data_IF_404055227988
#
_entry.id   IF_404055227988
#
_cell.length_a   1.000
_cell.length_b   1.000
_cell.length_c   1.000
_cell.angle_alpha   90.00
_cell.angle_beta   90.00
_cell.angle_gamma   90.00
#
_symmetry.space_group_name_H-M   'P 1'
#
loop_
_entity.id
_entity.type
_entity.pdbx_description
1 polymer ?
#
# COMPACT_ATOMS: atom_id res chain seq x y z
N UNK A 1 2.16 -8.51 0.07
CA UNK A 1 0.70 -7.88 -1.16
C UNK A 1 -0.59 -7.81 -0.51
N UNK A 2 -1.62 -8.78 0.19
CA UNK A 2 -2.59 -8.34 0.97
C UNK A 2 -2.26 -6.90 2.16
N UNK A 3 -0.95 -7.45 2.33
CA UNK A 3 -0.88 -6.70 3.81
C UNK A 3 -0.43 -5.17 3.61
N UNK A 4 0.11 -5.50 2.63
CA UNK A 4 0.31 -3.71 1.91
C UNK A 4 -1.08 -2.81 1.71
N UNK A 5 -2.01 -3.67 1.05
CA UNK A 5 -3.44 -3.00 1.03
C UNK A 5 -3.96 -2.47 2.64
N UNK A 6 -3.83 -3.53 3.43
CA UNK A 6 -3.79 -3.03 4.71
C UNK A 6 -3.71 -1.94 5.41
N UNK A 7 -2.38 -2.19 5.23
CA UNK A 7 -1.36 -1.23 6.07
C UNK A 7 -1.26 -0.07 4.98
N UNK A 8 -1.35 0.13 4.02
CA UNK A 8 -1.30 1.99 3.16
C UNK A 8 -2.58 2.44 2.32
N UNK A 9 -3.34 1.19 2.79
CA UNK A 9 -5.00 1.93 1.90
C UNK A 9 -4.59 2.32 0.40
N UNK A 10 -3.90 1.62 -0.49
CA UNK A 10 -3.45 1.92 -1.50
C UNK A 10 -4.15 0.97 -3.00
N UNK A 11 -4.42 1.94 -3.58
CA UNK A 11 -6.10 0.94 -4.71
C UNK A 11 -4.52 0.06 -5.62
N UNK A 12 -5.72 -1.08 -5.60
CA UNK A 12 -5.51 -2.64 -6.54
C UNK A 12 -4.74 -2.06 -7.89
N UNK A 13 -5.09 -1.20 -8.74
CA UNK A 13 -4.25 -0.72 -9.91
C UNK A 13 -2.46 -0.48 -9.44
N UNK A 14 -2.67 0.84 -8.74
CA UNK A 14 -1.27 1.25 -7.87
C UNK A 14 -0.07 -0.12 -7.47
N UNK A 15 -0.91 -0.76 -6.71
CA UNK A 15 -0.11 -2.17 -6.05
C UNK A 15 0.38 -2.74 -7.68
N UNK A 16 -0.48 -3.17 -8.50
CA UNK A 16 -0.02 -3.75 -9.64
C UNK A 16 0.99 -3.66 -10.40
N UNK A 17 1.23 -2.30 -10.70
CA UNK A 17 1.88 -1.12 -11.38
C UNK A 17 3.49 -0.83 -10.25
N UNK A 18 3.64 -1.50 -8.94
CA UNK A 18 4.77 -0.83 -8.01
C UNK A 18 5.31 -1.70 -8.96
N UNK A 19 6.72 -1.12 -9.43
CA UNK A 19 8.39 -1.26 -9.93
C UNK A 19 9.14 -2.00 -9.00
N UNK A 20 10.41 -2.32 -9.45
CA UNK A 20 11.31 -2.65 -7.82
C UNK A 20 12.00 -1.90 -7.81
N UNK A 21 12.27 -0.90 -8.64
CA UNK A 21 12.66 0.37 -8.34
C UNK A 21 12.36 1.86 -7.91
N UNK A 22 10.66 1.24 -7.39
CA UNK A 22 10.15 2.21 -7.01
C UNK A 22 10.10 2.20 -5.35
N UNK A 23 11.06 0.95 -5.06
CA UNK A 23 10.89 0.54 -3.66
C UNK A 23 12.80 1.70 -3.21
N UNK A 24 12.07 2.25 -1.79
CA UNK A 24 13.22 3.25 -1.33
C UNK A 24 13.87 2.45 0.06
N UNK A 25 14.64 1.28 0.35
CA UNK A 25 14.44 0.57 1.39
C UNK A 25 14.91 1.17 2.68
N UNK A 26 15.56 2.27 2.33
CA UNK A 26 16.81 3.52 3.70
C UNK A 26 15.48 3.58 4.30
N UNK A 27 14.21 4.17 3.88
CA UNK A 27 13.04 5.24 4.25
C UNK A 27 12.01 4.05 4.67
N UNK A 28 11.82 2.48 3.88
CA UNK A 28 10.38 1.93 4.16
C UNK A 28 9.82 2.83 3.09
N UNK A 29 9.67 3.35 1.75
CA UNK A 29 9.32 3.78 1.40
C UNK A 29 8.57 3.37 -0.29
N UNK A 30 7.54 3.25 -0.47
CA UNK A 30 6.97 3.08 -2.34
C UNK A 30 6.99 4.19 -2.36
N UNK A 31 7.26 5.19 -4.28
CA UNK A 31 7.43 6.05 -4.81
C UNK A 31 5.86 4.92 -5.57
N UNK A 32 4.43 5.81 -5.58
CA UNK A 32 3.67 5.69 -6.56
C UNK A 32 3.61 6.59 -7.65
N UNK A 33 3.13 6.09 -8.97
CA UNK A 33 2.84 7.00 -10.25
C UNK A 33 1.20 6.43 -10.12
N UNK A 34 0.53 7.84 -10.23
CA UNK A 34 -0.80 7.93 -10.31
C UNK A 34 -1.18 8.27 -11.28
N UNK A 35 -2.56 9.01 -11.76
CA UNK A 35 -3.19 9.36 -12.81
C UNK A 35 -2.30 10.81 -13.35
N UNK A 36 -2.01 11.02 -14.63
CA UNK A 36 -1.53 12.60 -14.89
C UNK A 36 -0.34 13.06 -14.10
N UNK A 37 0.65 12.06 -14.24
CA UNK A 37 1.99 11.92 -13.86
C UNK A 37 1.67 12.28 -12.60
N UNK A 38 1.27 12.10 -11.72
CA UNK A 38 0.94 12.54 -10.35
C UNK A 38 2.27 11.58 -9.47
N UNK A 39 3.29 11.89 -8.51
CA UNK A 39 3.69 10.88 -7.81
C UNK A 39 3.30 11.15 -6.09
N UNK A 40 3.27 10.07 -5.24
CA UNK A 40 3.03 10.02 -3.78
C UNK A 40 4.40 9.08 -3.33
N UNK A 41 4.58 9.47 -2.33
CA UNK A 41 5.46 8.23 -1.42
C UNK A 41 4.37 7.69 -0.54
N UNK A 42 3.65 6.31 -0.19
CA UNK A 42 3.42 5.49 0.88
C UNK A 42 4.63 4.87 1.46
N UNK A 43 4.74 5.48 2.37
CA UNK A 43 5.01 4.90 4.00
C UNK A 43 4.84 3.72 4.71
N UNK A 44 5.55 2.79 4.48
CA UNK A 44 5.02 1.38 5.64
C UNK A 44 5.87 1.51 6.82
N UNK A 45 4.96 2.13 7.59
CA UNK A 45 5.08 2.11 9.02
C UNK A 45 5.11 0.99 10.05
N UNK A 46 4.45 -0.53 9.85
CA UNK A 46 4.22 -1.36 10.30
C UNK A 46 5.69 -2.30 9.94
N UNK A 47 6.22 -2.94 10.94
CA UNK A 47 7.69 -3.47 10.67
C UNK A 47 7.55 -4.83 9.92
N UNK A 48 6.18 -5.50 10.34
CA UNK A 48 5.88 -6.80 9.98
C UNK A 48 5.64 -6.91 8.37
N UNK A 49 5.09 -5.70 7.85
CA UNK A 49 4.72 -5.15 6.32
C UNK A 49 6.15 -5.21 5.88
N UNK A 50 6.89 -4.68 6.01
CA UNK A 50 8.01 -4.28 5.96
C UNK A 50 8.71 -5.27 5.71
N UNK A 51 9.04 -6.63 6.70
CA UNK A 51 9.48 -7.11 6.95
C UNK A 51 9.03 -8.56 5.40
N UNK A 52 7.64 -8.44 5.59
CA UNK A 52 7.48 -9.49 4.68
C UNK A 52 7.16 -9.00 2.86
N UNK A 53 7.58 -7.58 2.61
CA UNK A 53 7.89 -7.26 1.37
C UNK A 53 9.13 -7.80 1.28
N UNK A 54 9.84 -7.29 1.93
CA UNK A 54 11.84 -7.63 1.91
C UNK A 54 11.98 -9.33 1.70
N UNK A 55 11.13 -10.13 2.29
CA UNK A 55 11.24 -11.62 1.96
C UNK A 55 10.75 -11.83 0.52
N UNK A 56 9.47 -11.07 0.34
CA UNK A 56 8.87 -11.33 -1.33
C UNK A 56 10.04 -10.99 -2.13
N UNK A 57 10.76 -9.90 -1.66
CA UNK A 57 11.51 -9.74 -2.70
C UNK A 57 12.58 -10.31 -2.74
N UNK A 58 13.01 -11.22 -2.09
CA UNK A 58 14.21 -12.20 -2.10
C UNK A 58 13.70 -12.93 -2.84
N UNK A 59 12.34 -14.08 -2.73
CA UNK A 59 12.08 -14.96 -3.27
C UNK A 59 11.67 -14.83 -4.56
N UNK A 60 11.07 -13.14 -5.23
CA UNK A 60 11.04 -13.08 -6.57
C UNK A 60 12.12 -13.45 -7.52
N UNK A 61 13.48 -12.55 -6.79
CA UNK A 61 14.66 -13.05 -7.53
C UNK A 61 15.00 -14.11 -7.92
N UNK A 62 14.94 -14.97 -7.45
CA UNK A 62 14.79 -16.50 -7.36
C UNK A 62 13.99 -17.21 -8.50
N UNK A 63 12.92 -16.55 -8.84
CA UNK A 63 11.91 -16.85 -9.93
C UNK A 63 12.48 -16.17 -11.08
N UNK A 64 11.90 -17.27 -12.09
CA UNK A 64 12.08 -16.18 -13.84
C UNK A 64 11.08 -15.27 -13.85
N UNK A 65 11.24 -13.95 -14.38
CA UNK A 65 10.46 -12.59 -14.39
C UNK A 65 10.60 -12.28 -15.37
N UNK A 66 9.99 -12.00 -16.54
CA UNK A 66 9.63 -11.06 -17.57
C UNK A 66 9.88 -9.35 -17.24
N UNK A 67 9.29 -9.09 -15.84
CA UNK A 67 9.17 -7.57 -15.69
C UNK A 67 9.86 -7.28 -14.74
N UNK A 68 9.73 -6.03 -14.47
CA UNK A 68 10.55 -5.04 -13.26
C UNK A 68 9.70 -5.22 -12.52
N UNK A 69 8.32 -5.45 -12.29
CA UNK A 69 7.25 -5.45 -11.13
C UNK A 69 7.27 -6.00 -10.04
N UNK A 70 6.79 -5.80 -9.00
CA UNK A 70 6.93 -6.52 -7.66
C UNK A 70 6.13 -7.65 -7.63
N UNK A 71 4.75 -7.43 -7.56
CA UNK A 71 4.13 -8.30 -7.61
C UNK A 71 4.36 -9.70 -8.68
N UNK A 72 4.58 -10.43 -9.30
CA UNK A 72 3.83 -10.71 -10.16
C UNK A 72 3.29 -12.07 -10.29
N UNK A 73 2.80 -12.94 -11.55
CA UNK A 73 1.97 -14.29 -11.65
C UNK A 73 2.45 -15.18 -11.56
N UNK A 74 1.66 -16.34 -11.63
CA UNK A 74 2.69 -18.42 -11.69
C UNK A 74 3.77 -17.69 -12.88
N UNK A 75 3.32 -17.10 -14.20
CA UNK A 75 4.51 -17.06 -15.39
C UNK A 75 4.96 -16.22 -15.36
N UNK A 76 5.47 -15.24 -13.92
CA UNK A 76 6.83 -14.32 -14.07
C UNK A 76 6.43 -13.14 -14.69
N UNK A 77 5.26 -13.03 -14.98
CA UNK A 77 4.50 -11.21 -16.08
C UNK A 77 4.01 -10.69 -14.38
N UNK A 78 3.54 -9.34 -15.22
CA UNK A 78 3.04 -8.24 -14.02
C UNK A 78 1.52 -9.35 -13.94
N UNK A 79 1.69 -8.83 -11.80
CA UNK A 79 -0.13 -9.52 -11.83
C UNK A 79 -1.06 -8.51 -12.13
N UNK A 80 -2.11 -8.88 -12.51
CA UNK A 80 -3.50 -8.38 -13.29
C UNK A 80 -4.12 -7.74 -11.73
N UNK A 81 -5.06 -6.94 -12.33
CA UNK A 81 -5.88 -6.64 -11.33
C UNK A 81 -7.09 -7.55 -10.72
N UNK A 82 -7.70 -8.14 -11.97
CA UNK A 82 -8.27 -9.87 -11.18
C UNK A 82 -7.29 -10.70 -10.71
N UNK A 83 -6.10 -10.74 -10.92
CA UNK A 83 -5.68 -11.59 -10.47
C UNK A 83 -5.19 -11.28 -8.73
N UNK A 84 -4.94 -9.94 -8.51
CA UNK A 84 -4.73 -9.83 -7.01
C UNK A 84 -6.23 -9.56 -6.36
N UNK A 85 -7.45 -9.44 -7.27
CA UNK A 85 -8.94 -9.61 -6.58
C UNK A 85 -8.89 -11.42 -6.32
N UNK A 86 -8.69 -12.02 -7.29
CA UNK A 86 -8.64 -13.79 -6.79
C UNK A 86 -8.18 -14.11 -5.83
N UNK A 87 -7.12 -13.74 -5.62
CA UNK A 87 -5.95 -14.01 -4.37
C UNK A 87 -6.91 -13.32 -2.94
N UNK A 88 -7.36 -12.31 -3.39
CA UNK A 88 -8.20 -11.64 -2.19
C UNK A 88 -9.11 -12.10 -1.63
N UNK A 89 -9.71 -12.76 -3.10
CA UNK A 89 -11.07 -13.43 -2.76
C UNK A 89 -10.85 -15.02 -1.68
N UNK A 90 -9.92 -15.38 -2.66
CA UNK A 90 -9.48 -17.07 -2.06
C UNK A 90 -9.09 -16.77 -0.31
N UNK A 91 -8.44 -15.80 -0.29
CA UNK A 91 -8.13 -15.86 1.32
C UNK A 91 -9.16 -14.85 2.54
N UNK A 92 -10.28 -14.02 1.71
CA UNK A 92 -11.35 -13.80 2.45
C UNK A 92 -11.83 -15.12 2.90
N UNK A 93 -12.25 -15.75 1.81
CA UNK A 93 -12.93 -17.21 2.08
C UNK A 93 -12.43 -18.02 2.76
N UNK A 94 -11.21 -18.30 2.89
CA UNK A 94 -10.47 -18.79 3.62
C UNK A 94 -10.26 -18.40 5.32
N UNK A 95 -10.47 -17.51 5.55
CA UNK A 95 -10.62 -16.52 6.83
C UNK A 95 -12.48 -16.35 7.13
N UNK A 96 -13.05 -16.73 6.62
CA UNK A 96 -14.62 -16.84 6.70
C UNK A 96 -15.36 -15.21 6.75
N UNK A 97 -14.26 -14.10 6.35
CA UNK A 97 -14.75 -12.59 6.39
C UNK A 97 -16.13 -12.51 5.23
N UNK A 98 -17.29 -11.41 6.09
CA UNK A 98 -18.15 -11.44 5.20
C UNK A 98 -17.75 -11.23 3.57
N UNK A 99 -19.12 -11.40 3.09
CA UNK A 99 -18.84 -12.17 1.16
C UNK A 99 -19.02 -10.54 0.74
N UNK A 100 -19.03 -9.07 1.21
CA UNK A 100 -19.56 -8.00 0.83
C UNK A 100 -18.28 -7.17 0.67
N UNK A 101 -17.30 -7.50 1.43
CA UNK A 101 -15.91 -7.15 1.40
C UNK A 101 -15.13 -7.41 0.28
N UNK A 102 -14.09 -6.13 0.01
CA UNK A 102 -13.82 -6.00 -1.41
C UNK A 102 -12.33 -5.40 -1.27
N UNK A 103 -11.29 -5.51 -2.26
CA UNK A 103 -9.95 -4.47 -2.33
C UNK A 103 -10.55 -3.31 -1.71
N UNK A 104 -11.54 -2.68 -2.12
CA UNK A 104 -11.53 -1.10 -2.27
C UNK A 104 -11.79 -0.71 -1.09
N UNK A 105 -12.87 -1.95 -0.08
CA UNK A 105 -13.10 -1.60 1.01
C UNK A 105 -12.21 -1.68 2.39
N UNK A 106 -10.83 -2.19 1.43
CA UNK A 106 -9.77 -1.98 2.78
C UNK A 106 -9.10 -1.02 2.68
N UNK A 107 -9.28 -0.13 1.72
CA UNK A 107 -8.71 1.09 1.37
C UNK A 107 -10.05 1.97 2.48
N UNK A 108 -11.20 1.99 2.08
CA UNK A 108 -12.12 2.31 3.54
C UNK A 108 -11.48 2.69 4.78
N UNK A 109 -11.76 1.07 5.22
CA UNK A 109 -11.26 0.56 6.55
C UNK A 109 -9.92 1.72 6.73
N UNK A 110 -9.21 1.27 5.32
CA UNK A 110 -7.56 2.10 6.12
C UNK A 110 -8.20 3.49 6.71
N UNK A 111 -8.96 3.84 5.94
CA UNK A 111 -8.89 5.68 6.26
C UNK A 111 -9.92 5.27 7.38
N UNK A 112 -10.82 5.04 7.39
CA UNK A 112 -11.87 5.19 8.90
C UNK A 112 -10.78 4.78 10.42
N UNK A 113 -10.34 3.67 10.14
CA UNK A 113 -9.56 3.28 11.02
C UNK A 113 -8.09 4.39 11.68
N UNK A 114 -7.67 5.29 10.48
CA UNK A 114 -7.28 6.44 11.03
C UNK A 114 -7.48 7.12 11.76
N UNK A 115 -8.98 7.68 11.30
CA UNK A 115 -9.67 8.70 11.68
C UNK A 115 -10.28 8.35 12.85
N UNK A 116 -10.18 7.01 13.02
CA UNK A 116 -11.30 6.59 14.49
C UNK A 116 -10.13 6.49 15.34
N UNK A 117 -8.71 6.10 15.10
CA UNK A 117 -7.46 6.73 16.34
C UNK A 117 -7.16 8.00 16.25
N UNK A 118 -7.60 9.03 15.74
CA UNK A 118 -7.36 10.37 16.34
C UNK A 118 -6.50 11.21 15.16
N UNK A 119 -6.50 10.28 14.12
CA UNK A 119 -5.56 11.25 12.77
C UNK A 119 -6.50 11.94 12.20
N UNK A 120 -5.82 13.53 11.76
CA UNK A 120 -6.88 14.73 11.28
C UNK A 120 -7.20 14.33 9.88
N UNK A 121 -8.56 14.64 9.04
CA UNK A 121 -8.88 13.92 8.10
C UNK A 121 -8.35 14.86 6.84
N UNK A 122 -7.56 15.87 7.05
CA UNK A 122 -6.60 16.43 5.83
C UNK A 122 -5.35 15.24 5.72
N UNK A 123 -4.59 15.05 6.86
CA UNK A 123 -3.59 14.12 6.68
C UNK A 123 -4.11 12.46 5.85
N UNK A 124 -5.40 11.92 6.51
CA UNK A 124 -5.76 11.03 6.03
C UNK A 124 -6.40 11.32 4.28
N UNK A 125 -6.79 12.34 3.91
CA UNK A 125 -6.94 12.33 2.61
C UNK A 125 -5.28 13.18 1.73
N UNK A 126 -4.07 13.60 2.09
CA UNK A 126 -3.31 13.37 1.59
C UNK A 126 -2.35 12.31 1.55
N UNK A 127 -2.46 11.31 2.29
CA UNK A 127 -2.00 9.96 2.59
C UNK A 127 -2.57 9.15 1.50
N UNK A 128 -3.84 8.90 1.42
CA UNK A 128 -4.51 8.16 0.28
C UNK A 128 -4.34 8.99 -1.40
N UNK A 129 -3.78 10.09 -1.17
CA UNK A 129 -3.82 10.71 -2.49
C UNK A 129 -4.87 11.44 -3.43
N UNK A 130 -5.94 11.83 -2.54
CA UNK A 130 -7.02 12.80 -2.79
C UNK A 130 -6.79 13.84 -3.48
N UNK A 131 -7.48 13.88 -4.47
CA UNK A 131 -6.71 14.44 -6.15
C UNK A 131 -7.59 16.12 -5.72
N UNK A 132 -8.31 15.92 -4.82
CA UNK A 132 -9.46 17.10 -4.77
C UNK A 132 -8.55 18.53 -3.97
N UNK A 133 -7.99 18.53 -3.56
CA UNK A 133 -7.20 19.81 -3.55
C UNK A 133 -5.97 20.10 -4.30
N UNK A 134 -6.60 21.00 -5.08
CA UNK A 134 -5.83 21.82 -6.01
C UNK A 134 -4.26 22.57 -5.75
N UNK A 135 -3.56 22.09 -5.19
CA UNK A 135 -2.32 22.69 -4.98
C UNK A 135 -1.08 21.68 -5.11
N UNK A 136 -0.23 21.73 -6.39
CA UNK A 136 1.41 20.96 -6.38
C UNK A 136 1.93 21.29 -5.10
N UNK A 137 1.55 20.13 -4.13
CA UNK A 137 2.04 20.45 -2.69
C UNK A 137 3.84 19.95 -3.09
N UNK A 138 4.61 21.06 -3.23
CA UNK A 138 5.77 20.66 -3.05
C UNK A 138 6.31 20.08 -1.81
N UNK A 139 6.63 18.66 -2.26
CA UNK A 139 6.85 17.74 -1.20
C UNK A 139 8.20 18.61 -0.70
N UNK A 140 7.73 18.81 0.58
CA UNK A 140 8.91 19.41 1.88
C UNK A 140 9.08 18.90 2.39
N UNK A 141 10.02 18.72 3.01
CA UNK A 141 10.50 17.41 4.55
C UNK A 141 9.30 17.83 5.40
N UNK A 142 8.81 18.61 5.70
CA UNK A 142 8.11 18.80 7.12
C UNK A 142 6.71 17.84 6.46
N UNK A 143 6.13 17.97 5.39
CA UNK A 143 5.19 17.53 5.20
C UNK A 143 5.31 15.59 4.94
N UNK A 144 6.63 15.34 4.38
CA UNK A 144 6.95 13.97 4.40
C UNK A 144 6.70 13.70 6.22
N UNK A 145 7.89 14.00 6.85
CA UNK A 145 7.89 14.01 8.81
C UNK A 145 6.33 13.63 9.01
N UNK A 146 5.26 14.48 8.61
CA UNK A 146 4.19 14.83 9.65
C UNK A 146 3.24 13.25 9.00
N UNK A 147 3.58 12.88 7.61
CA UNK A 147 2.58 11.61 6.99
C UNK A 147 3.61 10.83 8.01
N UNK A 148 4.66 10.53 7.95
CA UNK A 148 5.35 9.16 8.86
C UNK A 148 4.58 9.36 10.34
N UNK A 149 4.92 10.42 10.82
CA UNK A 149 4.19 10.67 12.11
C UNK A 149 2.48 10.57 12.32
N UNK A 150 1.79 10.69 11.53
CA UNK A 150 0.97 10.22 11.86
C UNK A 150 0.10 8.61 11.30
N UNK A 151 1.20 7.98 10.45
CA UNK A 151 1.56 6.47 10.29
C UNK A 151 1.73 5.97 11.71
N UNK A 152 2.71 6.70 11.75
CA UNK A 152 3.30 5.91 13.25
C UNK A 152 2.26 5.37 14.13
N UNK A 153 1.70 7.08 14.59
CA UNK A 153 0.62 6.56 15.91
C UNK A 153 -0.71 6.24 15.76
N UNK A 154 -1.02 6.02 14.35
CA UNK A 154 -2.46 6.00 14.15
C UNK A 154 -2.43 4.95 13.39
N UNK A 155 -1.79 4.27 12.55
CA UNK A 155 -2.06 3.30 11.79
C UNK A 155 -2.36 1.90 12.62
N UNK A 156 -3.63 1.67 12.80
CA UNK A 156 -3.84 0.23 13.64
C UNK A 156 -2.59 -1.20 13.28
N UNK A 157 -2.64 -1.37 12.25
CA UNK A 157 -2.18 -2.29 11.40
C UNK A 157 -0.44 -2.52 12.48
N UNK A 158 -0.39 -1.41 12.93
CA UNK A 158 1.07 -1.19 14.00
C UNK A 158 0.81 -2.02 15.38
N UNK A 159 -0.34 -2.36 15.72
CA UNK A 159 -0.51 -2.76 16.65
C UNK A 159 -1.01 -4.21 16.74
N UNK A 160 -1.02 -5.13 15.46
CA UNK A 160 -1.15 -6.27 15.06
C UNK A 160 -0.36 -6.79 14.79
N UNK A 161 1.14 -6.20 15.08
CA UNK A 161 2.72 -6.65 14.84
C UNK A 161 2.45 -7.54 16.15
N UNK A 162 1.99 -9.13 15.55
CA UNK A 162 2.63 -10.22 17.19
C UNK A 162 3.90 -11.25 16.75
#
# INVERSE_FOLDING_TARGET
MLDILISTGIRIAELSNISINDIISAERVILIHGKGRKQRLIYISCPQTWSNLTQWLRIRKTRPTNTDKVFVNRYGGQISIHGIEYIYNTVKKSANINSHSTPHYLRHTFATNLLANGADLRSVQELLGHSSIATTEIYTEVTAKRKKQVLNKYNYRNKLCI
#
